data_IF_404102099945
#
_entry.id   IF_404102099945
#
_cell.length_a   1.000
_cell.length_b   1.000
_cell.length_c   1.000
_cell.angle_alpha   90.00
_cell.angle_beta   90.00
_cell.angle_gamma   90.00
#
_symmetry.space_group_name_H-M   'P 1'
#
loop_
_entity.id
_entity.type
_entity.pdbx_description
1 polymer ?
#
# COMPACT_ATOMS: atom_id res chain seq x y z
N UNK A 1 -10.07 0.24 32.52
CA UNK A 1 -8.51 0.02 31.98
C UNK A 1 -8.83 0.90 30.72
N UNK A 2 -9.38 1.17 29.98
CA UNK A 2 -9.40 2.00 28.52
C UNK A 2 -9.15 3.33 29.03
N UNK A 3 -9.27 4.01 30.64
CA UNK A 3 -8.54 5.33 30.63
C UNK A 3 -7.01 5.52 30.79
N UNK A 4 -6.64 4.47 30.55
CA UNK A 4 -5.14 4.63 30.96
C UNK A 4 -4.83 4.58 29.20
N UNK A 5 -5.01 4.14 28.48
CA UNK A 5 -4.62 3.81 26.86
C UNK A 5 -5.09 5.08 26.13
N UNK A 6 -5.96 5.52 27.00
CA UNK A 6 -6.73 6.83 26.16
C UNK A 6 -5.54 8.46 26.89
N UNK A 7 -5.49 7.87 28.11
CA UNK A 7 -4.27 8.74 28.83
C UNK A 7 -2.99 9.18 28.31
N UNK A 8 -2.36 7.58 27.70
CA UNK A 8 -1.21 7.65 26.84
C UNK A 8 -1.03 8.12 25.59
N UNK A 9 -2.28 7.95 24.98
CA UNK A 9 -2.71 8.48 23.68
C UNK A 9 -2.49 10.16 23.30
N UNK A 10 -3.24 10.29 24.55
CA UNK A 10 -3.18 12.18 24.78
C UNK A 10 -1.68 12.51 25.43
N UNK A 11 -1.46 11.73 25.90
CA UNK A 11 0.52 12.23 26.17
C UNK A 11 0.92 11.85 24.57
N UNK A 12 0.76 11.48 24.14
CA UNK A 12 1.56 10.91 22.80
C UNK A 12 1.28 11.98 21.76
N UNK A 13 0.31 12.59 21.81
CA UNK A 13 -0.37 13.41 21.19
C UNK A 13 0.26 14.78 21.08
N UNK A 14 0.73 15.47 22.49
CA UNK A 14 0.96 16.13 22.66
C UNK A 14 2.76 16.67 22.99
N UNK A 15 3.56 15.67 23.53
CA UNK A 15 4.96 15.96 23.25
C UNK A 15 6.08 14.68 23.63
N UNK A 16 5.29 13.62 24.37
CA UNK A 16 6.19 12.66 25.21
C UNK A 16 6.19 11.65 24.68
N UNK A 17 6.48 11.65 23.46
CA UNK A 17 6.16 10.58 21.95
C UNK A 17 7.38 9.30 22.61
N UNK A 18 8.25 9.26 23.08
CA UNK A 18 9.62 8.39 23.27
C UNK A 18 9.28 7.22 24.29
N UNK A 19 8.50 8.28 25.29
CA UNK A 19 9.05 7.65 26.73
C UNK A 19 7.37 7.08 26.74
N UNK A 20 6.24 7.70 25.98
CA UNK A 20 4.79 7.06 26.37
C UNK A 20 4.85 5.68 25.65
N UNK A 21 5.10 5.90 24.47
CA UNK A 21 5.64 4.16 23.37
C UNK A 21 6.59 2.91 24.32
N UNK A 22 7.87 3.67 25.20
CA UNK A 22 8.15 2.94 26.12
C UNK A 22 6.95 2.45 27.31
N UNK A 23 6.62 2.88 27.48
CA UNK A 23 5.15 2.71 28.56
C UNK A 23 4.55 1.57 28.17
N UNK A 24 4.18 2.16 26.98
CA UNK A 24 3.07 1.07 26.20
C UNK A 24 3.17 0.32 25.94
N UNK A 25 4.84 -0.33 25.68
CA UNK A 25 5.58 -1.71 24.89
C UNK A 25 5.73 -2.31 26.27
N UNK A 26 6.18 -1.50 27.72
CA UNK A 26 6.04 -2.25 28.85
C UNK A 26 4.65 -2.91 29.07
N UNK A 27 3.61 -2.31 29.21
CA UNK A 27 1.99 -2.78 29.36
C UNK A 27 1.66 -4.16 28.84
N UNK A 28 2.20 -3.93 27.27
CA UNK A 28 2.56 -5.07 26.72
C UNK A 28 3.31 -6.56 26.54
N UNK A 29 4.12 -6.58 27.58
CA UNK A 29 4.46 -7.76 27.99
C UNK A 29 3.66 -8.66 28.83
N UNK A 30 2.24 -8.02 29.13
CA UNK A 30 1.42 -8.72 30.12
C UNK A 30 0.20 -8.34 29.72
N UNK A 31 -0.34 -8.36 28.45
CA UNK A 31 -1.51 -7.55 28.20
C UNK A 31 -3.06 -8.39 28.15
N UNK A 32 -3.63 -7.93 28.57
CA UNK A 32 -5.13 -8.54 28.93
C UNK A 32 -6.14 -8.01 27.33
N UNK A 33 -7.73 -8.60 27.65
CA UNK A 33 -8.10 -8.93 26.41
C UNK A 33 -8.73 -7.14 26.40
N UNK A 34 -8.74 -6.46 27.66
CA UNK A 34 -8.64 -5.08 27.25
C UNK A 34 -8.27 -4.44 26.45
N UNK A 35 -7.23 -4.31 26.57
CA UNK A 35 -5.62 -3.55 26.18
C UNK A 35 -5.97 -4.19 24.83
N UNK A 36 -6.19 -5.29 24.41
CA UNK A 36 -5.85 -6.10 22.66
C UNK A 36 -7.05 -5.34 22.15
N UNK A 37 -8.03 -5.03 22.55
CA UNK A 37 -9.83 -4.23 22.22
C UNK A 37 -9.55 -3.11 22.04
N UNK A 38 -8.64 -2.28 22.82
CA UNK A 38 -8.49 -1.08 22.48
C UNK A 38 -7.73 -0.56 21.79
N UNK A 39 -6.69 -1.03 21.77
CA UNK A 39 -5.82 -1.15 20.49
C UNK A 39 -6.10 -1.25 19.26
N UNK A 40 -7.01 -2.14 19.01
CA UNK A 40 -8.10 -2.78 17.64
C UNK A 40 -8.59 -1.60 17.45
N UNK A 41 -9.62 -0.97 18.38
CA UNK A 41 -10.57 -0.28 18.23
C UNK A 41 -9.86 1.71 17.93
N UNK A 42 -8.86 1.45 18.58
CA UNK A 42 -7.66 2.73 18.28
C UNK A 42 -7.26 2.81 16.72
N UNK A 43 -6.89 1.89 15.83
CA UNK A 43 -6.83 2.33 14.68
C UNK A 43 -7.78 2.41 13.41
N UNK A 44 -8.86 2.39 14.10
CA UNK A 44 -10.09 3.26 13.08
C UNK A 44 -10.13 4.80 13.46
N UNK A 45 -9.39 4.99 14.23
CA UNK A 45 -9.36 5.95 15.35
C UNK A 45 -8.96 7.36 14.08
N UNK A 46 -8.95 8.54 13.76
CA UNK A 46 -8.12 9.38 12.75
C UNK A 46 -6.88 9.97 13.89
N UNK A 47 -6.64 9.85 14.92
CA UNK A 47 -5.92 10.31 16.05
C UNK A 47 -5.23 9.29 16.85
N UNK A 48 -5.59 8.50 17.60
CA UNK A 48 -5.55 7.61 17.93
C UNK A 48 -4.85 5.78 17.44
N UNK A 49 -5.19 6.10 16.12
CA UNK A 49 -4.09 5.04 15.04
C UNK A 49 -2.67 5.14 15.36
N UNK A 50 -2.40 6.95 15.28
CA UNK A 50 -0.65 7.10 15.16
C UNK A 50 -0.03 6.50 16.19
N UNK A 51 -0.68 6.86 17.44
CA UNK A 51 0.14 6.33 18.82
C UNK A 51 0.25 4.44 18.66
N UNK A 52 -0.99 3.94 18.57
CA UNK A 52 -0.63 2.31 17.87
C UNK A 52 0.24 2.06 16.79
N UNK A 53 0.32 2.53 15.52
CA UNK A 53 1.58 2.83 14.95
C UNK A 53 3.02 2.71 15.73
N UNK A 54 3.01 4.09 16.26
CA UNK A 54 4.41 4.28 17.04
C UNK A 54 4.74 3.37 17.73
N UNK A 55 3.88 2.32 18.64
CA UNK A 55 3.91 1.01 19.49
C UNK A 55 4.75 0.23 18.67
N UNK A 56 4.05 0.06 17.70
CA UNK A 56 4.42 -1.27 16.35
C UNK A 56 5.59 -0.61 15.48
N UNK A 57 6.24 0.35 15.62
CA UNK A 57 7.09 0.89 14.68
C UNK A 57 8.46 0.07 15.11
N UNK A 58 8.70 -1.40 14.39
CA UNK A 58 10.81 -1.70 14.34
C UNK A 58 10.09 -2.84 15.39
N UNK A 59 9.07 -3.03 15.50
CA UNK A 59 8.53 -4.42 16.59
C UNK A 59 7.52 -5.01 15.76
N UNK A 60 7.35 -6.47 16.28
CA UNK A 60 6.40 -7.46 15.81
C UNK A 60 5.34 -7.12 15.73
N UNK A 61 3.89 -6.69 14.66
CA UNK A 61 2.88 -7.31 14.62
C UNK A 61 2.13 -8.30 15.44
N UNK A 62 1.30 -8.63 16.53
CA UNK A 62 0.55 -9.28 16.68
C UNK A 62 -0.48 -9.76 15.74
N UNK A 63 -0.71 -11.54 15.90
CA UNK A 63 -1.94 -11.44 14.78
C UNK A 63 -3.33 -10.99 15.10
N UNK A 64 -3.51 -10.38 16.29
CA UNK A 64 -4.98 -10.06 16.11
C UNK A 64 -4.89 -8.91 15.60
N UNK A 65 -3.93 -7.98 15.11
CA UNK A 65 -3.76 -6.58 15.01
C UNK A 65 -3.34 -6.45 13.50
N UNK A 66 -3.16 -8.01 13.04
CA UNK A 66 -2.95 -7.52 10.99
C UNK A 66 -4.10 -7.01 10.84
N UNK A 67 -5.11 -7.53 10.72
CA UNK A 67 -6.16 -6.80 9.55
C UNK A 67 -6.80 -5.45 9.96
N UNK A 68 -6.56 -5.10 11.38
CA UNK A 68 -7.20 -3.78 12.23
C UNK A 68 -5.87 -2.73 11.66
N UNK A 69 -4.17 -3.51 11.34
CA UNK A 69 -3.13 -2.05 10.61
C UNK A 69 -3.70 -2.44 9.28
N UNK A 70 -3.88 -3.34 8.95
CA UNK A 70 -4.27 -3.27 6.84
C UNK A 70 -5.28 -2.51 6.75
N UNK A 71 -6.16 -2.49 7.34
CA UNK A 71 -7.57 -1.68 7.81
C UNK A 71 -7.36 0.02 8.03
N UNK A 72 -6.71 0.34 8.64
CA UNK A 72 -6.00 1.60 8.99
C UNK A 72 -5.11 2.30 7.65
N UNK A 73 -4.39 0.98 7.33
CA UNK A 73 -3.00 1.77 5.95
C UNK A 73 -4.66 1.77 4.54
N UNK A 74 -5.93 1.09 4.46
CA UNK A 74 -6.56 1.28 3.69
C UNK A 74 -7.07 2.33 3.54
N UNK A 75 -7.61 2.94 4.66
CA UNK A 75 -8.49 4.00 5.53
C UNK A 75 -7.80 5.20 5.57
N UNK A 76 -6.52 5.37 5.79
CA UNK A 76 -5.58 6.80 5.76
C UNK A 76 -5.43 7.32 4.09
N UNK A 77 -6.27 7.93 3.86
CA UNK A 77 -6.21 9.63 2.78
C UNK A 77 -4.88 9.99 2.47
N UNK A 78 -3.75 9.91 3.17
CA UNK A 78 -2.82 10.25 2.90
C UNK A 78 -1.70 9.34 2.18
N UNK A 79 -1.51 8.50 1.31
CA UNK A 79 -0.51 7.59 0.89
C UNK A 79 0.54 7.43 1.16
N UNK A 80 1.67 8.73 1.70
CA UNK A 80 2.73 8.86 2.19
C UNK A 80 2.23 8.65 3.41
N UNK A 81 1.31 8.76 4.12
CA UNK A 81 1.49 8.14 5.64
C UNK A 81 0.59 6.74 6.13
N UNK A 82 0.16 6.01 5.50
CA UNK A 82 -0.06 5.02 4.98
C UNK A 82 0.68 3.50 5.36
N UNK A 83 2.37 3.66 5.10
CA UNK A 83 3.18 3.48 5.36
C UNK A 83 3.31 2.58 6.44
N UNK A 84 2.75 3.36 7.69
CA UNK A 84 3.40 3.16 8.74
C UNK A 84 2.51 2.19 9.24
N UNK A 85 1.28 2.35 8.79
CA UNK A 85 0.47 0.47 8.80
C UNK A 85 1.26 -0.53 7.87
N UNK A 86 1.66 -0.50 6.64
CA UNK A 86 1.76 -1.12 6.45
C UNK A 86 3.14 -1.99 6.48
N UNK A 87 3.84 -0.90 6.57
CA UNK A 87 5.45 -2.07 6.86
C UNK A 87 5.84 -2.61 8.19
N UNK A 88 5.52 -2.11 9.03
CA UNK A 88 5.05 -3.35 10.39
C UNK A 88 4.54 -4.46 9.80
N UNK A 89 3.76 -4.45 9.06
CA UNK A 89 2.70 -6.14 8.93
C UNK A 89 3.66 -6.78 7.95
N UNK A 90 4.28 -5.82 6.86
CA UNK A 90 5.67 -6.91 5.70
C UNK A 90 6.62 -7.43 7.10
N UNK A 91 7.06 -6.77 7.55
CA UNK A 91 7.86 -6.93 8.55
C UNK A 91 7.67 -8.26 9.28
N UNK A 92 6.77 -8.32 9.79
CA UNK A 92 5.75 -9.36 10.61
C UNK A 92 5.31 -10.58 10.06
N UNK A 93 4.78 -10.69 8.68
CA UNK A 93 4.02 -11.69 8.18
C UNK A 93 3.87 -12.02 6.59
N UNK A 94 5.37 -10.71 6.05
CA UNK A 94 6.04 -11.31 4.85
C UNK A 94 5.13 -10.75 3.67
N UNK A 95 5.89 -10.44 2.48
CA UNK A 95 5.12 -9.52 1.63
C UNK A 95 4.03 -10.59 0.59
N UNK A 96 3.58 -11.58 0.89
CA UNK A 96 2.74 -12.36 0.69
C UNK A 96 1.24 -12.63 0.99
N UNK A 97 1.23 -12.43 2.59
CA UNK A 97 0.21 -11.77 3.56
C UNK A 97 -0.39 -10.82 3.40
N UNK A 98 0.26 -9.69 3.22
CA UNK A 98 0.51 -8.41 2.93
C UNK A 98 -0.40 -8.34 1.71
N UNK A 99 0.10 -8.47 0.37
CA UNK A 99 -0.15 -8.57 -0.38
C UNK A 99 -1.73 -9.39 -0.93
N UNK A 100 -1.59 -10.48 -0.46
CA UNK A 100 -3.01 -10.83 -0.76
C UNK A 100 -4.50 -10.24 -0.13
N UNK A 101 -4.12 -10.37 0.98
CA UNK A 101 -5.02 -9.33 2.03
C UNK A 101 -5.38 -7.87 0.83
N UNK A 102 -4.36 -6.93 0.58
CA UNK A 102 -4.90 -6.07 0.01
C UNK A 102 -5.32 -6.07 -1.32
N UNK A 103 -4.98 -6.98 -2.06
CA UNK A 103 -5.60 -7.70 -3.20
C UNK A 103 -7.25 -8.06 -3.37
N UNK A 104 -7.67 -8.96 -1.96
CA UNK A 104 -8.88 -9.07 -1.65
C UNK A 104 -9.88 -8.02 -1.65
N UNK A 105 -8.96 -6.76 -1.01
CA UNK A 105 -9.97 -5.37 -0.81
C UNK A 105 -10.05 -4.66 -1.75
N UNK A 106 -8.75 -4.56 -2.54
CA UNK A 106 -9.27 -4.21 -4.04
C UNK A 106 -10.31 -4.35 -5.43
N UNK A 107 -10.47 -6.48 -5.12
CA UNK A 107 -11.48 -7.36 -5.71
C UNK A 107 -12.87 -7.08 -4.99
N UNK A 108 -12.87 -6.83 -4.00
CA UNK A 108 -14.06 -6.79 -3.34
C UNK A 108 -14.67 -5.18 -2.71
N UNK A 109 -13.80 -4.36 -2.22
CA UNK A 109 -14.26 -3.73 -1.72
C UNK A 109 -14.85 -1.93 -2.58
N UNK A 110 -15.55 -1.34 -1.70
CA UNK A 110 -15.97 -0.08 -2.97
C UNK A 110 -15.07 0.74 -3.15
N UNK A 111 -15.03 1.94 -3.87
CA UNK A 111 -13.96 2.76 -4.39
C UNK A 111 -13.43 3.59 -3.67
N UNK A 112 -13.32 3.30 -2.19
CA UNK A 112 -12.46 4.38 -1.23
C UNK A 112 -11.54 3.42 -0.71
N UNK A 113 -11.96 2.38 -0.22
CA UNK A 113 -11.93 0.88 -0.32
C UNK A 113 -10.51 0.41 -1.25
N UNK A 114 -10.75 0.73 -2.08
CA UNK A 114 -10.06 0.39 -3.68
C UNK A 114 -9.06 0.98 -3.96
N UNK A 115 -9.53 2.25 -3.80
CA UNK A 115 -8.25 3.26 -4.07
C UNK A 115 -7.11 3.31 -2.70
N UNK A 116 -7.81 3.26 -1.60
CA UNK A 116 -6.89 2.87 -0.27
C UNK A 116 -5.80 1.72 -0.46
N UNK A 117 -6.34 0.75 -0.83
CA UNK A 117 -5.18 -0.89 -0.89
C UNK A 117 -4.91 -0.57 -1.65
N UNK A 118 -4.78 -0.34 -3.32
CA UNK A 118 -3.62 0.34 -4.22
C UNK A 118 -2.46 1.39 -3.37
N UNK A 119 -3.37 2.39 -3.05
CA UNK A 119 -1.88 3.22 -2.25
C UNK A 119 -1.61 2.20 -1.55
N UNK A 120 -1.43 1.09 -0.64
CA UNK A 120 -0.95 0.67 0.58
C UNK A 120 -0.27 -0.10 -0.42
N UNK A 121 -0.62 -1.03 -1.73
CA UNK A 121 -0.12 -1.84 -1.86
C UNK A 121 1.54 -1.66 -2.98
N UNK A 122 2.11 -0.10 -2.92
CA UNK A 122 2.50 0.70 -3.10
C UNK A 122 3.77 0.55 -2.50
N UNK A 123 3.33 0.24 -0.79
CA UNK A 123 4.56 0.27 0.40
C UNK A 123 4.52 -1.59 0.37
N UNK A 124 3.97 -2.04 0.19
CA UNK A 124 3.82 -3.64 -0.15
C UNK A 124 4.82 -4.14 -0.81
N UNK A 125 5.58 -4.01 -1.64
CA UNK A 125 6.44 -3.84 -2.59
C UNK A 125 7.28 -4.92 -1.78
N UNK A 126 8.23 -5.99 -3.01
CA UNK A 126 9.57 -6.41 -2.50
C UNK A 126 10.68 -5.64 -2.95
N UNK A 127 11.41 -5.16 -2.23
CA UNK A 127 12.74 -4.26 -2.74
C UNK A 127 13.60 -5.66 -3.41
N UNK A 128 14.46 -5.78 -4.60
CA UNK A 128 15.45 -6.61 -5.13
C UNK A 128 16.63 -6.23 -4.74
N UNK A 129 17.40 -6.94 -4.17
CA UNK A 129 19.09 -6.38 -3.52
C UNK A 129 19.69 -6.67 -4.62
N UNK A 130 20.91 -6.09 -4.67
CA UNK A 130 21.82 -6.34 -5.76
C UNK A 130 23.35 -6.20 -4.72
N UNK A 131 24.07 -7.36 -5.82
CA UNK A 131 25.88 -7.81 -5.34
C UNK A 131 26.17 -6.60 -6.27
N UNK A 132 26.98 -5.41 -5.20
CA UNK A 132 27.92 -3.98 -5.41
C UNK A 132 26.74 -3.41 -6.55
N UNK A 133 28.44 -3.26 -7.11
CA UNK A 133 27.61 -2.81 -8.71
C UNK A 133 27.57 -3.39 -10.24
N UNK A 134 26.22 -3.75 -10.65
CA UNK A 134 25.79 -4.25 -11.24
C UNK A 134 25.40 -3.40 -12.94
N UNK A 135 25.48 -4.33 -13.91
CA UNK A 135 25.14 -3.45 -15.14
C UNK A 135 23.45 -3.08 -15.31
N UNK A 136 23.03 -3.60 -14.85
CA UNK A 136 21.41 -3.29 -14.79
C UNK A 136 20.70 -3.69 -13.15
N UNK A 137 20.05 -2.90 -13.01
CA UNK A 137 18.83 -3.33 -12.08
C UNK A 137 17.91 -3.67 -12.29
N UNK A 138 18.25 -5.04 -12.68
CA UNK A 138 16.88 -6.01 -13.04
C UNK A 138 17.39 -7.33 -12.24
N UNK A 139 16.04 -7.85 -12.32
CA UNK A 139 16.03 -9.40 -11.52
C UNK A 139 16.95 -10.10 -12.03
N UNK A 140 17.71 -10.27 -13.53
CA UNK A 140 18.51 -10.70 -13.70
C UNK A 140 19.94 -10.37 -12.89
N UNK A 141 20.26 -9.85 -12.55
CA UNK A 141 21.30 -8.72 -12.01
C UNK A 141 20.95 -9.13 -10.30
N UNK A 142 19.82 -9.51 -9.98
CA UNK A 142 19.27 -9.66 -8.10
C UNK A 142 20.48 -10.49 -7.47
N UNK A 143 20.87 -10.53 -6.45
CA UNK A 143 20.99 -11.85 -5.98
C UNK A 143 20.63 -12.99 -5.49
N UNK A 144 20.85 -13.98 -5.87
CA UNK A 144 20.83 -15.35 -6.16
C UNK A 144 19.19 -15.41 -4.66
N UNK A 145 19.39 -14.98 -3.49
CA UNK A 145 18.33 -15.19 -2.64
C UNK A 145 16.99 -14.03 -2.79
N UNK A 146 17.53 -12.86 -3.37
CA UNK A 146 16.57 -11.77 -3.66
C UNK A 146 15.88 -12.55 -4.64
N UNK A 147 16.51 -12.78 -5.35
CA UNK A 147 15.80 -13.47 -7.23
C UNK A 147 14.59 -14.65 -6.70
N UNK A 148 15.74 -15.94 -5.81
CA UNK A 148 14.22 -16.66 -5.56
C UNK A 148 13.05 -16.54 -4.65
N UNK A 149 13.21 -15.52 -3.99
CA UNK A 149 12.55 -14.81 -2.94
C UNK A 149 11.51 -14.00 -3.60
N UNK A 150 11.64 -12.90 -4.64
CA UNK A 150 10.64 -12.57 -5.84
C UNK A 150 10.26 -13.52 -6.37
N UNK A 151 10.71 -14.42 -7.46
CA UNK A 151 9.93 -15.79 -7.83
C UNK A 151 9.32 -16.72 -7.35
N UNK A 152 9.44 -17.01 -5.87
CA UNK A 152 8.41 -17.07 -5.16
C UNK A 152 6.70 -16.20 -5.12
N UNK A 153 6.53 -15.31 -5.27
CA UNK A 153 5.95 -14.41 -4.70
C UNK A 153 5.51 -14.29 -6.56
N UNK A 154 5.72 -14.55 -7.80
CA UNK A 154 5.33 -14.75 -8.91
C UNK A 154 3.22 -14.69 -9.36
N UNK A 155 3.02 -15.76 -8.69
CA UNK A 155 1.63 -15.79 -8.90
C UNK A 155 0.96 -14.24 -8.21
N UNK A 156 1.52 -13.96 -7.15
CA UNK A 156 0.89 -12.14 -6.26
C UNK A 156 1.07 -11.39 -7.13
N UNK A 157 2.34 -11.17 -7.63
CA UNK A 157 2.53 -10.02 -8.66
C UNK A 157 1.78 -10.36 -10.04
N UNK A 158 1.45 -11.72 -10.71
CA UNK A 158 0.43 -11.91 -11.84
C UNK A 158 -0.43 -11.51 -11.47
N UNK A 159 -1.07 -11.77 -10.53
CA UNK A 159 -2.64 -11.19 -9.88
C UNK A 159 -2.57 -10.00 -9.82
N UNK A 160 -1.77 -9.38 -9.12
CA UNK A 160 -1.74 -7.94 -9.04
C UNK A 160 -2.32 -6.81 -10.24
N UNK A 161 -0.84 -7.57 -11.19
CA UNK A 161 -0.86 -6.96 -12.60
C UNK A 161 -2.55 -7.24 -13.06
N UNK A 162 -3.07 -8.47 -13.19
CA UNK A 162 -4.28 -8.94 -14.00
C UNK A 162 -5.52 -8.23 -13.41
N UNK A 163 -5.40 -8.04 -11.59
CA UNK A 163 -6.28 -7.13 -11.09
C UNK A 163 -6.27 -5.89 -11.32
N UNK A 164 -5.03 -4.69 -11.37
CA UNK A 164 -4.95 -3.60 -11.39
C UNK A 164 -5.60 -3.45 -12.95
N UNK A 165 -5.59 -3.85 -14.34
CA UNK A 165 -5.56 -3.91 -15.67
C UNK A 165 -7.30 -3.82 -15.79
N UNK A 166 -7.89 -4.75 -14.68
CA UNK A 166 -9.06 -5.43 -14.69
C UNK A 166 -9.80 -4.29 -14.09
N UNK A 167 -9.47 -3.63 -12.88
CA UNK A 167 -10.07 -2.93 -12.44
C UNK A 167 -10.69 -1.35 -12.91
N UNK A 168 -9.20 -1.07 -13.70
CA UNK A 168 -8.98 0.36 -13.84
C UNK A 168 -9.75 0.11 -15.37
N UNK A 169 -10.07 -0.72 -16.24
CA UNK A 169 -10.88 -1.11 -17.23
C UNK A 169 -12.66 -0.59 -16.67
N UNK A 170 -12.61 -1.21 -15.95
CA UNK A 170 -13.74 -1.66 -15.40
C UNK A 170 -14.25 -0.48 -14.38
N UNK A 171 -13.98 0.20 -13.90
CA UNK A 171 -13.94 1.02 -13.11
C UNK A 171 -13.80 2.60 -13.22
N UNK A 172 -14.65 3.15 -12.92
CA UNK A 172 -14.94 5.07 -13.78
C UNK A 172 -14.43 5.45 -12.49
N UNK A 173 -14.33 5.34 -11.10
CA UNK A 173 -13.96 6.11 -10.24
C UNK A 173 -12.21 6.87 -10.16
N UNK A 174 -12.50 8.22 -10.33
CA UNK A 174 -11.08 9.14 -10.40
C UNK A 174 -10.35 8.72 -9.76
N UNK A 175 -10.45 8.25 -8.39
CA UNK A 175 -8.91 8.32 -7.22
C UNK A 175 -8.98 6.50 -8.02
N UNK A 176 -9.63 5.60 -7.76
CA UNK A 176 -9.09 4.31 -8.12
C UNK A 176 -8.06 4.28 -9.11
N UNK A 177 -8.50 4.97 -10.44
CA UNK A 177 -7.90 5.02 -11.70
C UNK A 177 -6.88 6.33 -11.23
N UNK A 178 -6.59 7.18 -10.97
CA UNK A 178 -5.43 7.99 -10.15
C UNK A 178 -4.26 6.73 -9.60
N UNK A 179 -4.38 5.99 -8.73
CA UNK A 179 -4.07 5.56 -7.95
C UNK A 179 -3.17 4.21 -8.77
N UNK A 180 -4.07 3.52 -9.71
CA UNK A 180 -3.50 2.33 -10.32
C UNK A 180 -3.04 2.77 -11.56
N UNK A 181 -3.02 4.04 -12.44
CA UNK A 181 -2.71 4.12 -13.22
C UNK A 181 -0.53 4.39 -13.63
N UNK A 182 -0.13 4.34 -12.17
CA UNK A 182 1.35 4.47 -11.67
C UNK A 182 2.09 2.81 -12.33
N UNK A 183 1.24 1.76 -11.92
CA UNK A 183 1.33 0.79 -11.76
C UNK A 183 0.82 -0.09 -12.60
N UNK A 184 -0.02 0.47 -13.73
CA UNK A 184 -0.03 -0.54 -14.77
C UNK A 184 1.37 -0.80 -15.83
N UNK A 185 1.12 -1.49 -16.39
CA UNK A 185 2.28 -2.14 -17.82
C UNK A 185 0.83 -1.99 -19.00
N UNK A 186 1.73 -1.30 -19.51
CA UNK A 186 0.83 -0.86 -21.23
C UNK A 186 1.50 -1.40 -22.16
N UNK A 187 1.81 -3.19 -22.14
CA UNK A 187 2.41 -3.82 -23.15
C UNK A 187 1.81 -5.09 -23.18
N UNK A 188 1.01 -5.67 -24.32
CA UNK A 188 0.46 -6.54 -24.12
C UNK A 188 1.32 -8.28 -23.91
N UNK A 189 2.69 -7.95 -24.10
CA UNK A 189 3.47 -8.97 -23.41
C UNK A 189 3.18 -9.41 -22.12
N UNK A 190 2.68 -8.25 -21.46
CA UNK A 190 3.06 -8.48 -19.84
C UNK A 190 1.83 -9.41 -19.17
N UNK A 191 0.71 -9.72 -20.11
CA UNK A 191 -0.38 -10.09 -19.89
C UNK A 191 -0.87 -11.49 -20.70
N UNK A 192 -1.46 -12.17 -20.02
CA UNK A 192 -1.95 -13.54 -20.87
C UNK A 192 -2.79 -13.16 -21.41
N UNK A 193 -2.95 -13.78 -22.96
CA UNK A 193 -3.86 -13.89 -23.96
C UNK A 193 -5.63 -12.96 -23.85
N UNK A 194 -6.05 -13.95 -22.47
CA UNK A 194 -7.60 -12.93 -22.38
C UNK A 194 -7.53 -11.80 -21.87
N UNK A 195 -6.03 -11.09 -21.46
CA UNK A 195 -6.11 -9.94 -21.08
C UNK A 195 -5.54 -8.79 -21.69
N UNK A 196 -5.01 -9.30 -22.99
CA UNK A 196 -4.25 -8.58 -23.77
C UNK A 196 -5.09 -7.36 -24.76
N UNK A 197 -6.24 -7.66 -25.17
CA UNK A 197 -7.77 -6.87 -25.31
C UNK A 197 -7.64 -5.66 -24.59
N UNK A 198 -7.37 -5.60 -23.44
CA UNK A 198 -7.43 -4.69 -22.14
C UNK A 198 -6.61 -3.65 -21.88
N UNK A 199 -5.05 -3.95 -22.42
CA UNK A 199 -4.36 -3.33 -22.28
C UNK A 199 -4.44 -2.00 -23.24
N UNK A 200 -5.22 -2.04 -24.93
CA UNK A 200 -5.66 -1.05 -25.88
C UNK A 200 -6.48 0.11 -25.06
N UNK A 201 -7.96 -1.08 -24.24
CA UNK A 201 -9.14 -0.08 -23.94
C UNK A 201 -8.26 0.37 -22.63
N UNK A 202 -7.15 0.38 -21.60
CA UNK A 202 -6.89 1.13 -20.82
C UNK A 202 -5.93 2.28 -21.39
N UNK A 203 -5.18 2.40 -22.38
CA UNK A 203 -4.64 3.11 -23.07
C UNK A 203 -5.97 4.12 -23.72
N UNK A 204 -6.63 3.67 -24.56
CA UNK A 204 -7.85 4.34 -24.71
C UNK A 204 -8.15 5.45 -24.03
N UNK A 205 -8.69 4.63 -22.58
CA UNK A 205 -10.04 5.21 -21.55
C UNK A 205 -8.76 6.31 -20.81
N UNK A 206 -7.26 6.11 -20.79
CA UNK A 206 -6.47 7.04 -20.11
C UNK A 206 -6.34 8.32 -21.33
N UNK A 207 -6.19 7.90 -22.72
CA UNK A 207 -6.12 8.92 -23.39
C UNK A 207 -6.97 9.85 -23.78
N UNK A 208 -8.17 9.27 -23.63
CA UNK A 208 -9.23 10.26 -23.68
C UNK A 208 -9.78 10.93 -22.39
N UNK A 209 -9.53 10.28 -20.96
CA UNK A 209 -9.55 10.92 -19.75
C UNK A 209 -10.00 12.24 -19.87
N UNK A 210 -10.76 13.04 -18.98
CA UNK A 210 -10.97 14.46 -18.45
C UNK A 210 -9.76 14.84 -17.82
N UNK A 211 -9.09 13.49 -16.83
CA UNK A 211 -8.38 14.07 -15.85
C UNK A 211 -6.44 13.97 -16.38
N UNK A 212 -6.33 15.38 -16.35
CA UNK A 212 -4.62 15.47 -16.60
C UNK A 212 -3.43 14.76 -16.27
N UNK A 213 -3.71 14.38 -14.63
CA UNK A 213 -2.85 13.56 -14.16
C UNK A 213 -3.00 12.26 -14.61
N UNK A 214 -4.21 11.57 -15.54
CA UNK A 214 -4.12 10.54 -16.17
C UNK A 214 -3.90 10.57 -17.33
N UNK A 215 -4.01 11.06 -18.00
CA UNK A 215 -3.26 11.54 -19.37
C UNK A 215 -1.53 11.68 -19.45
N UNK A 216 -1.21 12.68 -18.39
CA UNK A 216 -0.13 12.82 -18.32
C UNK A 216 1.12 11.72 -17.58
N UNK A 217 0.51 10.60 -16.72
CA UNK A 217 0.54 9.25 -16.67
C UNK A 217 0.81 8.27 -17.70
N UNK A 218 -0.29 7.93 -18.27
CA UNK A 218 -0.24 7.24 -19.38
C UNK A 218 0.90 7.85 -20.08
N UNK A 219 1.34 9.26 -21.38
CA UNK A 219 2.43 9.47 -21.73
C UNK A 219 3.87 9.32 -21.41
N UNK A 220 4.23 9.23 -19.86
CA UNK A 220 4.95 8.66 -19.07
C UNK A 220 5.67 7.61 -19.54
N UNK A 221 4.15 6.66 -19.22
CA UNK A 221 4.16 4.88 -19.62
C UNK A 221 4.88 4.76 -21.12
N UNK A 222 4.29 5.21 -21.95
CA UNK A 222 4.73 5.09 -23.07
C UNK A 222 5.91 5.73 -23.91
N UNK A 223 6.90 6.41 -23.09
CA UNK A 223 8.57 7.10 -23.24
C UNK A 223 8.13 7.73 -24.31
N UNK A 224 7.10 9.01 -23.37
CA UNK A 224 7.16 10.08 -24.36
C UNK A 224 8.43 11.33 -23.99
N UNK A 225 9.65 11.35 -24.46
CA UNK A 225 11.05 11.91 -23.79
C UNK A 225 10.49 13.32 -23.15
N UNK A 226 9.49 13.95 -24.06
CA UNK A 226 9.16 15.13 -23.90
C UNK A 226 8.56 15.70 -22.80
N UNK A 227 8.48 14.87 -21.64
CA UNK A 227 7.61 15.11 -20.20
C UNK A 227 8.93 15.42 -19.80
N UNK A 228 9.30 16.05 -18.93
CA UNK A 228 10.36 16.63 -18.13
C UNK A 228 9.89 17.85 -17.09
N UNK A 229 8.43 17.58 -17.26
CA UNK A 229 7.42 18.17 -16.61
C UNK A 229 6.79 17.77 -15.16
N UNK A 230 7.01 19.06 -14.28
CA UNK A 230 6.22 18.60 -13.04
C UNK A 230 4.90 17.98 -13.07
N UNK A 231 5.02 16.75 -11.90
CA UNK A 231 3.07 16.43 -12.01
C UNK A 231 2.33 17.17 -11.83
N UNK A 232 1.03 17.08 -13.05
CA UNK A 232 0.14 18.36 -12.20
C UNK A 232 -0.14 18.37 -11.32
N UNK A 233 -0.96 19.42 -10.62
CA UNK A 233 -1.72 19.36 -9.21
C UNK A 233 -2.31 18.57 -9.24
N UNK A 234 -2.65 17.75 -8.20
CA UNK A 234 -3.90 16.38 -7.85
C UNK A 234 -4.89 17.60 -7.72
N UNK A 235 -6.08 18.14 -8.60
CA UNK A 235 -7.11 19.26 -8.19
C UNK A 235 -7.90 18.10 -7.67
N UNK A 236 -8.54 18.04 -6.02
CA UNK A 236 -9.31 17.70 -5.21
C UNK A 236 -10.71 18.40 -5.78
N UNK A 237 -11.44 17.27 -6.31
CA UNK A 237 -13.43 17.79 -6.26
C UNK A 237 -13.35 17.35 -5.19
N UNK A 238 -14.07 18.67 -4.60
CA UNK A 238 -14.99 18.94 -3.04
C UNK A 238 -16.20 18.28 -3.70
#
# INVERSE_FOLDING_TARGET
MTAKWTELANQFASEKKTEVVKVARRILQSPDASDWQWLSESLTDNHRKWFVAAIFRGYPVPKRLFEPFLQAAVSEPNPSLNQQFVEPCVKSYGHRSVNEYLLEVVESGDNSNIAGAVASLYWAKMQISFSGKVAAYTLEHATPESRRAFELLNDVWERKRATFLRVFVSNANLDVRRQIIPSLKLEENAYPESLKPLVQQAIDIAKNHSDEYIRHRLDVQLGNERLLQPLPERRHTD
#
